data_IF_699269800906
#
_entry.id   IF_699269800906
#
_cell.length_a   1.000
_cell.length_b   1.000
_cell.length_c   1.000
_cell.angle_alpha   90.00
_cell.angle_beta   90.00
_cell.angle_gamma   90.00
#
_symmetry.space_group_name_H-M   'P 1'
#
loop_
_entity.id
_entity.type
_entity.pdbx_description
1 polymer ?
#
# COMPACT_ATOMS: atom_id res chain seq x y z
N UNK A 1 37.24 -41.50 21.67
CA UNK A 1 37.40 -40.23 21.24
C UNK A 1 37.87 -39.53 20.40
N UNK A 2 38.33 -40.45 19.18
CA UNK A 2 38.48 -39.73 17.61
C UNK A 2 37.56 -39.77 17.10
N UNK A 3 36.12 -41.03 16.97
CA UNK A 3 34.93 -40.96 16.26
C UNK A 3 33.94 -39.64 16.36
N UNK A 4 33.78 -39.47 17.62
CA UNK A 4 32.95 -38.55 18.05
C UNK A 4 33.85 -37.24 17.45
N UNK A 5 35.08 -37.01 17.66
CA UNK A 5 35.14 -35.82 16.83
C UNK A 5 34.66 -35.65 15.46
N UNK A 6 35.23 -36.67 14.91
CA UNK A 6 35.18 -36.89 13.29
C UNK A 6 33.32 -36.95 12.64
N UNK A 7 32.39 -37.37 13.93
CA UNK A 7 30.85 -37.00 13.58
C UNK A 7 30.58 -35.41 13.89
N UNK A 8 31.44 -35.01 14.97
CA UNK A 8 31.04 -33.20 15.58
C UNK A 8 31.24 -32.50 14.30
N UNK A 9 32.63 -33.08 13.45
CA UNK A 9 33.09 -32.00 12.46
C UNK A 9 32.06 -32.17 11.23
N UNK A 10 31.66 -33.25 11.16
CA UNK A 10 30.76 -33.68 10.01
C UNK A 10 29.34 -32.78 10.05
N UNK A 11 28.58 -32.92 10.83
CA UNK A 11 27.53 -32.18 11.69
C UNK A 11 28.08 -30.49 11.50
N UNK A 12 28.76 -30.13 11.69
CA UNK A 12 29.12 -28.65 12.04
C UNK A 12 29.37 -28.03 10.39
N UNK A 13 29.92 -28.95 9.30
CA UNK A 13 29.79 -29.02 8.23
C UNK A 13 28.84 -28.88 7.09
N UNK A 14 27.79 -29.94 7.71
CA UNK A 14 26.40 -29.68 6.98
C UNK A 14 25.43 -28.45 7.12
N UNK A 15 25.28 -28.71 8.42
CA UNK A 15 24.93 -27.00 9.26
C UNK A 15 25.62 -25.83 8.47
N UNK A 16 26.81 -25.37 8.11
CA UNK A 16 26.92 -24.28 7.32
C UNK A 16 26.82 -24.89 5.96
N UNK A 17 26.54 -25.53 5.32
CA UNK A 17 26.32 -25.78 3.72
C UNK A 17 24.68 -25.12 4.19
N UNK A 18 23.96 -25.45 4.54
CA UNK A 18 22.20 -25.23 4.40
C UNK A 18 21.99 -23.30 4.95
N UNK A 19 22.76 -22.91 5.37
CA UNK A 19 22.88 -21.44 5.49
C UNK A 19 23.62 -20.75 3.89
N UNK A 20 24.37 -21.27 2.96
CA UNK A 20 24.47 -20.83 1.77
C UNK A 20 24.17 -20.63 0.84
N UNK A 21 23.11 -21.58 0.92
CA UNK A 21 22.11 -21.65 0.02
C UNK A 21 20.61 -20.78 0.18
N UNK A 22 20.30 -19.89 0.95
CA UNK A 22 19.51 -18.55 1.55
C UNK A 22 19.58 -17.77 0.52
N UNK A 23 20.57 -17.21 -0.72
CA UNK A 23 21.07 -16.13 -1.29
C UNK A 23 20.68 -16.92 -2.65
N UNK A 24 19.62 -17.08 -3.58
CA UNK A 24 19.74 -17.38 -4.82
C UNK A 24 20.51 -16.30 -5.39
N UNK A 25 20.96 -16.73 -6.71
CA UNK A 25 21.67 -15.33 -7.73
C UNK A 25 20.55 -15.00 -8.27
N UNK A 26 20.24 -13.87 -8.29
CA UNK A 26 18.79 -13.18 -9.63
C UNK A 26 19.06 -13.69 -10.89
N UNK A 27 19.79 -14.14 -11.19
CA UNK A 27 19.77 -14.95 -12.25
C UNK A 27 18.82 -16.01 -12.73
N UNK A 28 18.58 -16.61 -11.52
CA UNK A 28 17.70 -18.07 -11.60
C UNK A 28 16.39 -17.90 -11.33
N UNK A 29 15.83 -16.33 -11.59
CA UNK A 29 14.22 -16.12 -11.30
C UNK A 29 13.95 -16.28 -12.60
N UNK A 30 12.13 -17.05 -12.40
CA UNK A 30 11.64 -16.71 -13.63
C UNK A 30 11.59 -16.00 -14.58
N UNK A 31 12.26 -15.13 -15.80
CA UNK A 31 11.91 -14.27 -16.20
C UNK A 31 10.61 -13.93 -16.91
N UNK A 32 9.63 -15.03 -16.96
CA UNK A 32 7.97 -14.55 -17.27
C UNK A 32 7.36 -14.17 -16.65
N UNK A 33 7.93 -14.62 -14.92
CA UNK A 33 7.12 -14.51 -13.85
C UNK A 33 7.69 -13.29 -13.33
N UNK A 34 9.02 -12.91 -13.47
CA UNK A 34 9.82 -11.39 -12.97
C UNK A 34 9.97 -10.45 -13.34
N UNK A 35 8.99 -9.41 -12.94
CA UNK A 35 9.57 -8.16 -13.58
C UNK A 35 10.50 -7.50 -12.10
N UNK A 36 11.82 -7.08 -13.03
CA UNK A 36 13.09 -6.12 -12.60
C UNK A 36 12.68 -5.03 -12.49
N UNK A 37 12.71 -4.33 -11.68
CA UNK A 37 12.81 -2.93 -11.73
C UNK A 37 13.67 -1.98 -11.00
N UNK A 38 14.40 -1.04 -11.75
CA UNK A 38 15.25 -0.48 -10.98
C UNK A 38 14.70 0.72 -9.73
N UNK A 39 15.27 0.57 -8.86
CA UNK A 39 14.82 2.03 -7.80
C UNK A 39 16.04 3.25 -8.47
N UNK A 40 14.76 4.21 -8.34
CA UNK A 40 15.60 5.70 -8.78
C UNK A 40 16.29 6.13 -7.32
N UNK A 41 15.68 5.75 -6.51
CA UNK A 41 16.44 6.41 -4.94
C UNK A 41 17.94 5.85 -4.72
N UNK A 42 18.40 5.02 -5.89
CA UNK A 42 19.49 4.53 -5.37
C UNK A 42 19.37 3.23 -4.08
N UNK A 43 20.48 2.92 -3.54
CA UNK A 43 20.73 2.04 -1.99
C UNK A 43 20.04 2.44 -1.20
N UNK A 44 18.83 1.88 -0.65
CA UNK A 44 18.36 1.73 0.16
C UNK A 44 19.14 1.21 1.86
N UNK A 45 19.21 1.95 2.77
CA UNK A 45 19.89 1.75 3.65
C UNK A 45 18.73 0.52 4.93
N UNK A 46 17.48 0.71 4.66
CA UNK A 46 16.59 0.14 5.88
C UNK A 46 15.58 -0.77 4.90
N UNK A 47 15.89 -1.95 4.10
CA UNK A 47 15.05 -2.40 2.75
C UNK A 47 14.07 -2.50 3.42
N UNK A 48 13.91 -3.49 4.69
CA UNK A 48 12.94 -3.94 5.44
C UNK A 48 11.78 -3.09 5.67
N UNK A 49 11.95 -1.57 5.93
CA UNK A 49 10.84 -0.91 6.78
C UNK A 49 10.41 0.08 5.72
N UNK A 50 9.01 -0.74 5.71
CA UNK A 50 7.88 0.09 4.46
C UNK A 50 6.81 0.60 5.50
N UNK A 51 7.22 1.61 6.50
CA UNK A 51 6.36 2.21 7.08
C UNK A 51 6.43 4.18 6.07
N UNK A 52 5.55 4.17 5.18
CA UNK A 52 5.58 5.01 4.18
C UNK A 52 5.36 6.99 4.82
N UNK A 53 4.95 6.27 6.01
CA UNK A 53 4.29 7.13 7.14
C UNK A 53 5.18 8.35 7.57
N UNK A 54 5.94 7.79 8.51
CA UNK A 54 7.26 7.80 8.59
C UNK A 54 8.30 8.62 8.08
N UNK A 55 9.25 9.70 8.31
CA UNK A 55 9.98 10.43 7.76
C UNK A 55 11.37 9.42 7.72
N UNK A 56 11.83 9.42 6.36
CA UNK A 56 13.52 8.73 6.41
C UNK A 56 13.35 6.77 6.95
N UNK A 57 12.01 6.63 6.85
CA UNK A 57 11.90 4.82 7.46
C UNK A 57 12.68 3.80 6.50
N UNK A 58 11.94 4.18 5.13
CA UNK A 58 12.75 3.45 4.26
C UNK A 58 12.83 4.27 2.57
N UNK A 59 12.75 3.43 1.49
CA UNK A 59 12.68 4.42 0.05
C UNK A 59 11.33 4.20 -0.45
N UNK A 60 10.80 5.17 -1.20
CA UNK A 60 9.60 5.53 -1.29
C UNK A 60 9.52 5.09 -2.43
N UNK A 61 10.08 4.64 -3.54
CA UNK A 61 9.94 4.08 -5.22
C UNK A 61 10.45 2.44 -4.89
N UNK A 62 10.51 1.89 -3.93
CA UNK A 62 10.76 0.66 -3.32
C UNK A 62 9.64 -0.91 -4.27
N UNK A 63 8.85 -0.18 -5.22
CA UNK A 63 7.68 -0.96 -5.34
C UNK A 63 6.48 -0.55 -4.43
N UNK A 64 6.60 -0.17 -3.20
CA UNK A 64 5.39 0.12 -2.13
C UNK A 64 4.97 1.24 -2.59
N UNK A 65 5.12 2.15 -2.91
CA UNK A 65 4.32 3.27 -3.40
C UNK A 65 3.30 3.11 -5.14
N UNK A 66 4.43 2.61 -5.68
CA UNK A 66 3.73 2.15 -6.99
C UNK A 66 2.68 0.74 -7.46
N UNK A 67 2.62 0.12 -6.42
CA UNK A 67 2.35 -1.47 -6.64
C UNK A 67 1.71 -1.66 -5.55
N UNK A 68 1.73 -1.13 -4.33
CA UNK A 68 1.41 -2.16 -3.16
C UNK A 68 0.01 -0.85 -2.56
N UNK A 69 -0.13 0.38 -2.39
CA UNK A 69 -0.75 1.46 -2.08
C UNK A 69 -1.85 2.14 -3.20
N UNK A 70 -2.97 2.57 -2.71
CA UNK A 70 -3.74 3.41 -3.37
C UNK A 70 -4.15 4.88 -3.34
N UNK A 71 -4.60 5.07 -3.57
CA UNK A 71 -5.51 6.36 -3.10
C UNK A 71 -6.91 6.69 -3.14
N UNK A 72 -7.56 8.15 -3.03
CA UNK A 72 -9.28 8.11 -3.56
C UNK A 72 -8.92 7.95 -5.20
N UNK A 73 -8.36 8.77 -5.55
CA UNK A 73 -8.10 9.13 -7.04
C UNK A 73 -6.54 9.38 -7.56
N UNK A 74 -6.81 8.81 -8.95
CA UNK A 74 -5.43 8.52 -9.58
C UNK A 74 -5.75 10.06 -10.93
N UNK A 75 -4.83 10.02 -11.49
CA UNK A 75 -4.83 10.88 -12.55
C UNK A 75 -4.23 10.42 -13.87
N UNK A 76 -4.49 9.88 -14.57
CA UNK A 76 -4.26 9.56 -15.85
C UNK A 76 -4.03 10.67 -17.12
N UNK A 77 -2.47 10.96 -17.00
CA UNK A 77 -2.04 12.09 -18.16
C UNK A 77 -2.70 11.88 -19.68
N UNK A 78 -2.93 10.74 -20.47
CA UNK A 78 -3.16 10.48 -21.58
C UNK A 78 -4.74 10.90 -21.97
N UNK A 79 -5.13 10.17 -20.85
CA UNK A 79 -7.06 10.79 -21.51
C UNK A 79 -7.40 12.02 -21.34
N UNK A 80 -6.31 12.94 -21.05
CA UNK A 80 -6.74 14.30 -21.65
C UNK A 80 -7.51 14.80 -20.79
N UNK A 81 -7.62 16.41 -20.52
CA UNK A 81 -8.34 17.42 -19.91
C UNK A 81 -9.53 17.28 -18.99
N UNK A 82 -10.45 15.94 -19.78
CA UNK A 82 -11.63 15.90 -19.40
C UNK A 82 -12.18 14.76 -18.90
N UNK A 83 -11.38 14.17 -18.56
CA UNK A 83 -11.34 12.83 -17.81
C UNK A 83 -10.43 12.50 -16.69
N UNK A 84 -9.54 13.96 -16.23
CA UNK A 84 -8.00 13.43 -15.99
C UNK A 84 -8.40 12.89 -14.31
N UNK A 85 -9.66 12.11 -13.93
CA UNK A 85 -9.66 11.49 -12.63
C UNK A 85 -9.99 10.09 -12.88
N UNK A 86 -9.71 8.76 -12.38
CA UNK A 86 -10.18 7.79 -12.09
C UNK A 86 -10.15 7.22 -10.60
N UNK A 87 -11.15 7.03 -10.24
CA UNK A 87 -11.71 6.68 -9.31
C UNK A 87 -11.08 5.45 -8.96
N UNK A 88 -10.23 5.26 -7.38
CA UNK A 88 -9.34 4.24 -7.36
C UNK A 88 -10.23 3.66 -6.01
N UNK A 89 -10.21 4.27 -4.55
CA UNK A 89 -10.58 3.95 -3.46
C UNK A 89 -12.05 4.92 -3.46
N UNK A 90 -11.98 6.13 -3.63
CA UNK A 90 -13.27 6.91 -3.44
C UNK A 90 -14.45 5.84 -4.91
N UNK A 91 -15.80 5.79 -4.71
CA UNK A 91 -16.81 6.02 -5.60
C UNK A 91 -17.10 7.22 -6.64
N UNK A 92 -16.95 8.54 -5.76
CA UNK A 92 -17.71 9.55 -6.53
C UNK A 92 -16.53 10.46 -6.57
N UNK A 93 -16.51 11.49 -7.38
CA UNK A 93 -15.79 12.94 -6.98
C UNK A 93 -15.57 13.50 -5.80
N UNK A 94 -14.63 14.37 -5.33
CA UNK A 94 -14.76 15.01 -4.23
C UNK A 94 -15.81 16.22 -4.19
N UNK A 95 -17.02 15.87 -3.25
CA UNK A 95 -17.72 17.49 -3.21
C UNK A 95 -17.82 17.89 -2.16
N UNK A 96 -17.92 19.13 -2.63
CA UNK A 96 -17.60 20.46 -1.95
C UNK A 96 -18.52 21.21 -1.51
N UNK A 97 -19.00 21.94 -0.61
CA UNK A 97 -19.95 23.06 -0.02
C UNK A 97 -19.53 24.36 -0.55
N UNK A 98 -20.39 25.06 -0.79
CA UNK A 98 -20.53 26.20 -1.29
C UNK A 98 -18.90 27.02 -1.04
N UNK A 99 -18.75 27.24 0.35
CA UNK A 99 -17.56 28.10 0.52
C UNK A 99 -16.33 27.68 0.62
N UNK A 100 -16.20 26.22 -0.08
CA UNK A 100 -14.89 24.88 0.01
C UNK A 100 -14.55 24.80 1.39
N UNK A 101 -15.29 25.08 2.34
CA UNK A 101 -14.91 24.91 3.88
C UNK A 101 -14.87 23.09 4.13
N UNK A 102 -15.98 22.24 3.22
CA UNK A 102 -15.99 20.78 3.65
C UNK A 102 -15.96 20.11 2.83
N UNK A 103 -15.40 19.21 2.63
CA UNK A 103 -14.92 17.99 1.39
C UNK A 103 -15.54 16.79 2.28
N UNK A 104 -17.03 16.26 1.08
CA UNK A 104 -17.56 14.82 1.62
C UNK A 104 -16.71 13.95 0.32
N UNK A 105 -16.09 13.03 0.82
CA UNK A 105 -15.65 11.83 0.22
C UNK A 105 -16.73 10.39 0.50
N UNK A 106 -17.12 9.70 -0.55
CA UNK A 106 -17.61 8.59 -1.13
C UNK A 106 -16.47 7.50 -1.40
N UNK A 107 -16.48 6.56 -0.64
CA UNK A 107 -15.71 5.41 -0.25
C UNK A 107 -16.36 4.32 -1.10
N UNK A 108 -15.52 3.66 -1.93
CA UNK A 108 -15.99 2.67 -2.79
C UNK A 108 -16.26 1.18 -1.45
N UNK A 109 -17.26 0.42 -1.86
CA UNK A 109 -17.71 -0.71 -0.87
C UNK A 109 -17.19 -2.09 -1.65
N UNK A 110 -16.62 -3.03 -0.42
CA UNK A 110 -15.75 -4.36 -1.31
C UNK A 110 -14.29 -3.95 -1.64
N UNK A 111 -13.81 -3.18 -0.95
CA UNK A 111 -12.10 -3.00 -1.12
C UNK A 111 -11.96 -3.25 0.37
N UNK A 112 -10.72 -4.52 0.36
CA UNK A 112 -10.00 -5.54 1.09
C UNK A 112 -8.71 -5.06 1.25
N UNK A 113 -8.05 -5.06 2.67
CA UNK A 113 -7.03 -4.40 3.05
C UNK A 113 -6.63 -6.06 2.47
N UNK A 114 -5.18 -6.27 2.83
CA UNK A 114 -4.42 -7.60 2.25
C UNK A 114 -4.88 -8.70 2.87
N UNK A 115 -5.13 -8.61 4.12
CA UNK A 115 -4.85 -9.60 5.28
C UNK A 115 -6.59 -9.85 5.68
N UNK A 116 -7.35 -9.56 4.48
CA UNK A 116 -8.73 -9.62 4.28
C UNK A 116 -9.76 -8.33 5.21
N UNK A 117 -9.51 -7.87 6.04
CA UNK A 117 -9.85 -6.90 6.44
C UNK A 117 -10.66 -5.71 5.21
N UNK A 118 -11.51 -5.78 6.13
CA UNK A 118 -12.63 -4.88 4.57
C UNK A 118 -12.05 -3.00 4.73
N UNK A 119 -11.63 -2.13 3.43
CA UNK A 119 -11.40 -0.91 4.11
C UNK A 119 -12.37 -0.34 3.99
N UNK A 120 -12.24 0.80 5.29
CA UNK A 120 -13.48 1.49 5.36
C UNK A 120 -13.23 2.78 5.48
N UNK A 121 -14.06 4.08 6.14
CA UNK A 121 -14.27 5.21 6.45
C UNK A 121 -13.11 5.61 8.04
N UNK A 122 -13.38 4.27 8.85
CA UNK A 122 -12.29 3.87 10.14
C UNK A 122 -11.25 4.27 9.69
N UNK A 123 -10.10 3.84 8.50
CA UNK A 123 -9.06 3.72 8.06
C UNK A 123 -9.00 4.93 7.86
N UNK A 124 -9.79 5.49 6.80
CA UNK A 124 -9.51 7.04 6.77
C UNK A 124 -9.55 8.22 7.35
N UNK A 125 -10.13 8.20 8.66
CA UNK A 125 -10.26 8.87 10.13
C UNK A 125 -9.38 8.85 10.03
N UNK A 126 -8.58 7.19 10.62
CA UNK A 126 -7.71 7.26 11.15
C UNK A 126 -6.25 7.43 10.50
N UNK A 127 -6.06 7.56 9.30
CA UNK A 127 -5.23 8.04 8.34
C UNK A 127 -4.96 9.62 8.44
N UNK A 128 -6.07 10.28 8.92
CA UNK A 128 -5.83 11.68 8.82
C UNK A 128 -5.69 12.16 10.48
N UNK A 129 -6.22 11.44 11.68
CA UNK A 129 -6.41 12.21 12.78
C UNK A 129 -4.33 12.09 13.51
N UNK A 130 -4.07 10.34 13.03
CA UNK A 130 -2.87 10.04 13.21
C UNK A 130 -1.92 11.24 13.22
N UNK A 131 -1.34 11.75 11.65
CA UNK A 131 -1.16 13.19 11.42
C UNK A 131 -1.00 14.64 12.05
N UNK A 132 -2.62 14.17 12.81
CA UNK A 132 -2.94 15.83 13.56
C UNK A 132 -1.94 15.62 14.62
N UNK A 133 -2.06 14.90 15.70
CA UNK A 133 -1.56 14.06 16.40
C UNK A 133 0.02 13.94 16.87
N UNK A 134 0.29 13.63 15.84
CA UNK A 134 1.49 12.91 16.03
C UNK A 134 2.59 14.03 15.11
N UNK A 135 3.09 14.77 15.81
CA UNK A 135 4.65 15.53 14.65
C UNK A 135 5.57 14.24 14.31
N UNK A 136 6.34 14.53 12.69
CA UNK A 136 7.00 14.00 12.27
C UNK A 136 6.85 13.08 11.26
N UNK A 137 5.63 12.86 11.00
CA UNK A 137 5.50 11.79 9.61
C UNK A 137 5.17 12.99 8.33
N UNK A 138 5.34 12.12 7.39
CA UNK A 138 5.38 12.86 5.95
C UNK A 138 3.98 13.92 5.63
N UNK A 139 3.13 13.59 6.11
CA UNK A 139 1.79 14.38 5.72
C UNK A 139 1.05 15.02 7.13
N UNK A 140 1.95 15.02 7.98
CA UNK A 140 1.84 15.76 9.19
C UNK A 140 1.51 17.83 9.17
N UNK A 141 2.44 18.40 8.29
CA UNK A 141 2.73 19.94 7.94
C UNK A 141 0.97 20.27 7.44
N UNK A 142 0.69 19.01 6.16
CA UNK A 142 -0.12 19.20 4.74
C UNK A 142 -1.46 19.35 5.68
N UNK A 143 -1.35 18.35 6.60
CA UNK A 143 -2.83 17.76 7.22
C UNK A 143 -3.02 18.85 8.37
N UNK A 144 -2.56 19.35 9.24
CA UNK A 144 -2.13 19.86 10.29
C UNK A 144 -2.76 21.38 9.91
N UNK A 145 -2.47 21.93 8.90
CA UNK A 145 -2.48 23.40 8.37
C UNK A 145 -4.34 23.04 7.52
N UNK A 146 -4.52 22.42 7.11
CA UNK A 146 -5.61 22.25 5.92
C UNK A 146 -6.79 21.70 6.64
N UNK A 147 -6.70 20.71 8.00
CA UNK A 147 -7.88 19.82 8.25
C UNK A 147 -7.86 20.33 9.84
N UNK A 148 -9.54 21.09 9.58
CA UNK A 148 -9.79 21.55 11.48
C UNK A 148 -10.38 20.32 11.98
N UNK A 149 -11.19 19.09 11.10
CA UNK A 149 -11.88 18.07 11.53
C UNK A 149 -12.25 16.95 10.36
N UNK A 150 -12.30 15.87 10.85
CA UNK A 150 -12.38 14.74 9.99
C UNK A 150 -13.60 13.61 10.95
N UNK A 151 -14.96 13.73 10.45
CA UNK A 151 -15.99 12.61 10.73
C UNK A 151 -16.33 12.05 9.36
N UNK A 152 -16.54 10.18 10.04
CA UNK A 152 -17.21 9.60 9.24
C UNK A 152 -18.68 9.57 9.59
N UNK A 153 -19.56 10.10 8.83
CA UNK A 153 -20.72 9.42 8.95
C UNK A 153 -21.28 8.14 8.60
N UNK A 154 -21.02 7.85 7.97
CA UNK A 154 -21.33 6.12 7.81
C UNK A 154 -19.82 5.34 7.17
N UNK A 155 -19.88 4.07 6.86
CA UNK A 155 -18.93 3.08 6.47
C UNK A 155 -18.24 3.16 5.65
N UNK A 156 -18.56 3.93 4.53
CA UNK A 156 -18.45 4.59 3.40
C UNK A 156 -18.72 5.78 2.57
N UNK A 157 -18.66 6.77 3.81
CA UNK A 157 -18.40 8.35 3.69
C UNK A 157 -17.81 9.06 5.16
N UNK A 158 -17.28 10.12 4.40
CA UNK A 158 -16.06 10.54 5.25
C UNK A 158 -16.46 12.24 5.11
N UNK A 159 -16.62 13.06 5.70
CA UNK A 159 -16.36 14.59 6.00
C UNK A 159 -15.40 15.05 6.25
N UNK A 160 -14.56 15.73 5.17
CA UNK A 160 -13.13 16.55 5.89
C UNK A 160 -13.74 18.25 6.30
N UNK A 161 -13.55 18.41 7.42
CA UNK A 161 -13.64 19.74 7.81
C UNK A 161 -12.47 20.51 7.58
N UNK A 162 -12.40 21.68 6.59
CA UNK A 162 -11.31 22.64 6.68
C UNK A 162 -11.02 23.79 7.37
N UNK A 163 -9.48 24.16 7.75
CA UNK A 163 -9.03 25.78 8.54
C UNK A 163 -9.56 26.43 7.78
N UNK A 164 -9.51 26.12 6.56
CA UNK A 164 -9.36 27.61 5.61
C UNK A 164 -10.52 27.23 4.09
N UNK A 165 -10.91 28.33 3.46
CA UNK A 165 -11.40 27.70 2.31
C UNK A 165 -10.49 26.83 1.08
N UNK A 166 -10.21 25.96 0.66
CA UNK A 166 -9.58 25.49 -0.29
C UNK A 166 -10.37 24.21 -1.43
N UNK A 167 -10.46 25.03 -2.36
CA UNK A 167 -11.21 24.74 -3.51
C UNK A 167 -10.42 22.95 -4.26
N UNK A 168 -8.76 22.86 -3.78
CA UNK A 168 -8.09 21.85 -4.38
C UNK A 168 -7.67 21.31 -3.46
N UNK A 169 -8.39 20.95 -1.94
CA UNK A 169 -7.74 19.87 -0.81
C UNK A 169 -7.69 18.57 -1.33
N UNK A 170 -8.43 18.00 -2.32
CA UNK A 170 -8.34 16.98 -2.84
C UNK A 170 -7.33 16.33 -3.64
N UNK A 171 -6.41 17.31 -4.24
CA UNK A 171 -5.04 17.12 -4.55
C UNK A 171 -4.82 16.71 -3.38
N UNK A 172 -4.29 16.49 -2.48
CA UNK A 172 -3.54 15.88 -1.25
C UNK A 172 -3.53 14.19 -1.68
N UNK A 173 -4.63 13.56 -2.00
CA UNK A 173 -5.28 12.53 -2.34
C UNK A 173 -4.78 11.78 -3.70
N UNK A 174 -4.52 12.76 -4.21
CA UNK A 174 -4.41 12.48 -6.20
C UNK A 174 -3.48 12.02 -6.65
N UNK A 175 -3.12 10.64 -7.34
CA UNK A 175 -1.62 10.37 -7.55
C UNK A 175 -1.26 11.22 -8.52
N UNK A 176 0.05 11.93 -8.72
CA UNK A 176 0.07 12.45 -9.50
C UNK A 176 2.05 12.17 -9.77
N UNK A 177 2.31 11.50 -8.69
CA UNK A 177 3.91 10.54 -8.45
C UNK A 177 3.78 10.15 -6.45
N UNK A 178 3.15 11.33 -6.09
CA UNK A 178 3.17 10.56 -4.46
C UNK A 178 1.73 11.20 -4.60
N UNK A 179 1.04 10.91 -3.67
CA UNK A 179 0.11 11.43 -2.61
C UNK A 179 -0.22 10.79 -1.10
N UNK A 180 -1.29 11.68 -0.77
CA UNK A 180 -1.48 10.77 0.86
C UNK A 180 -2.24 9.37 0.38
N UNK A 181 -1.60 8.19 1.20
CA UNK A 181 -1.86 6.79 0.99
C UNK A 181 -2.49 6.53 2.42
N UNK A 182 -3.67 5.85 2.30
CA UNK A 182 -4.50 5.41 2.87
C UNK A 182 -3.96 4.26 4.44
N UNK A 183 -3.97 4.69 5.31
CA UNK A 183 -3.32 3.61 6.86
C UNK A 183 -4.31 3.15 7.37
N UNK A 184 -3.86 1.65 7.48
CA UNK A 184 -4.69 0.69 7.92
C UNK A 184 -4.95 0.63 9.25
N UNK A 185 -6.25 1.08 10.00
CA UNK A 185 -5.93 1.31 11.55
C UNK A 185 -5.66 0.26 12.52
N UNK A 186 -6.07 -1.05 11.65
CA UNK A 186 -5.99 -1.96 12.44
C UNK A 186 -4.53 -2.80 12.96
N UNK A 187 -3.46 -1.96 12.20
CA UNK A 187 -2.34 -2.40 11.85
C UNK A 187 -1.14 -1.27 13.07
N UNK A 188 -1.35 -0.43 12.44
CA UNK A 188 -0.59 1.01 12.99
C UNK A 188 -1.23 1.25 14.47
N UNK A 189 -2.47 1.08 14.54
CA UNK A 189 -3.05 1.48 16.26
C UNK A 189 -2.44 0.17 17.24
N UNK A 190 -1.65 -0.79 16.53
CA UNK A 190 -0.63 -1.71 17.59
C UNK A 190 0.44 -1.17 17.69
N UNK A 191 1.15 -0.57 16.39
CA UNK A 191 2.22 -0.31 16.49
C UNK A 191 3.26 0.71 17.51
N UNK A 192 2.46 1.00 18.21
CA UNK A 192 2.80 2.19 19.08
C UNK A 192 3.53 3.61 18.71
N UNK A 193 4.94 3.89 19.07
CA UNK A 193 5.95 4.89 18.01
C UNK A 193 5.01 4.87 16.62
N UNK A 194 4.68 5.28 16.19
CA UNK A 194 4.43 5.12 14.66
C UNK A 194 5.63 5.88 13.85
N UNK A 195 6.39 6.93 14.33
CA UNK A 195 7.89 7.28 13.35
C UNK A 195 8.90 6.66 13.55
N UNK A 196 8.37 5.55 14.84
CA UNK A 196 10.16 4.56 14.72
C UNK A 196 9.31 3.28 14.30
N UNK A 197 7.72 3.10 13.75
CA UNK A 197 7.42 1.83 13.70
C UNK A 197 7.89 0.86 12.13
N UNK A 198 8.51 0.39 12.30
CA UNK A 198 8.80 -0.49 11.41
C UNK A 198 8.15 -1.89 10.50
N UNK A 199 7.15 -1.21 9.58
CA UNK A 199 6.37 -2.04 9.33
C UNK A 199 7.32 -3.24 8.57
N UNK A 200 7.17 -4.60 8.94
CA UNK A 200 8.09 -5.54 8.21
C UNK A 200 7.30 -6.27 7.45
N UNK A 201 7.15 -6.01 6.06
CA UNK A 201 6.35 -6.96 4.49
C UNK A 201 7.24 -8.52 4.86
N UNK A 202 6.73 -9.61 4.84
CA UNK A 202 8.03 -10.48 4.79
C UNK A 202 8.08 -10.61 2.92
N UNK A 203 9.19 -10.03 2.43
CA UNK A 203 9.92 -9.97 1.45
C UNK A 203 9.38 -10.46 0.07
N UNK A 204 7.99 -10.59 -0.12
CA UNK A 204 7.01 -10.71 -1.36
C UNK A 204 5.52 -9.95 -1.18
N UNK A 205 6.18 -8.69 -1.90
CA UNK A 205 5.11 -7.64 -2.43
C UNK A 205 4.35 -8.79 -3.51
N UNK A 206 3.13 -9.22 -3.41
CA UNK A 206 2.56 -9.48 -4.53
C UNK A 206 2.03 -8.68 -5.91
N UNK A 207 1.81 -8.97 -6.66
CA UNK A 207 1.11 -7.41 -7.59
C UNK A 207 -0.27 -7.78 -7.35
N UNK A 208 -0.85 -6.13 -7.04
CA UNK A 208 -2.23 -6.05 -7.16
C UNK A 208 -2.60 -6.00 -8.64
N UNK A 209 -3.12 -6.48 -8.96
CA UNK A 209 -3.75 -6.78 -10.27
C UNK A 209 -5.03 -6.07 -10.53
N UNK A 210 -5.21 -5.02 -11.53
CA UNK A 210 -6.23 -4.09 -11.97
C UNK A 210 -7.50 -5.29 -12.55
N UNK A 211 -8.34 -4.95 -11.98
CA UNK A 211 -9.52 -5.87 -12.95
C UNK A 211 -10.15 -4.98 -14.13
N UNK A 212 -10.34 -5.68 -14.81
CA UNK A 212 -11.47 -4.98 -16.31
C UNK A 212 -11.52 -3.28 -15.93
N UNK A 213 -12.48 -3.44 -14.46
CA UNK A 213 -13.60 -2.46 -14.37
C UNK A 213 -12.63 -1.27 -13.36
N UNK A 214 -11.56 -1.53 -13.68
CA UNK A 214 -10.19 -0.28 -13.07
C UNK A 214 -10.01 -0.62 -11.41
N UNK A 215 -10.80 -1.40 -10.62
CA UNK A 215 -10.61 -1.68 -9.41
C UNK A 215 -9.61 -2.39 -9.08
N UNK A 216 -9.05 -2.29 -8.12
CA UNK A 216 -7.56 -3.09 -7.55
C UNK A 216 -8.26 -3.78 -6.71
N UNK A 217 -7.86 -5.33 -7.13
CA UNK A 217 -8.11 -6.57 -6.57
C UNK A 217 -6.70 -7.11 -6.24
N UNK A 218 -6.29 -6.20 -4.64
CA UNK A 218 -5.14 -6.59 -3.90
C UNK A 218 -5.61 -7.80 -3.36
N UNK A 219 -4.59 -8.76 -3.80
CA UNK A 219 -4.75 -10.01 -2.45
C UNK A 219 -2.78 -10.33 -2.41
N UNK A 220 -2.79 -9.67 -1.08
CA UNK A 220 -1.23 -10.70 -0.38
C UNK A 220 -1.92 -11.60 0.14
N UNK A 221 -1.32 -13.06 0.08
CA UNK A 221 -0.83 -14.03 0.93
C UNK A 221 -0.23 -14.88 -0.16
N UNK A 222 0.94 -15.62 1.00
CA UNK A 222 1.81 -16.59 0.47
C UNK A 222 1.57 -17.37 -1.07
N UNK A 223 3.10 -17.56 -1.18
CA UNK A 223 3.74 -18.61 -2.10
C UNK A 223 2.87 -19.76 -1.60
N UNK A 224 1.97 -20.41 -1.60
CA UNK A 224 1.65 -22.17 -1.83
C UNK A 224 0.39 -22.45 -2.73
N UNK A 225 0.48 -22.82 -4.21
CA UNK A 225 -0.03 -23.66 -4.95
C UNK A 225 -0.51 -24.83 -4.34
N UNK A 226 -1.65 -24.84 -3.09
CA UNK A 226 -2.49 -25.87 -2.79
C UNK A 226 -3.39 -25.80 -2.51
N UNK A 227 -4.69 -26.58 -3.41
CA UNK A 227 -6.19 -27.22 -2.71
C UNK A 227 -6.92 -26.25 -2.07
N UNK A 228 -7.41 -25.01 -2.86
CA UNK A 228 -9.02 -24.77 -2.16
C UNK A 228 -9.57 -23.62 -2.80
N UNK A 229 -10.14 -23.92 -3.53
CA UNK A 229 -11.48 -22.78 -4.66
C UNK A 229 -12.18 -21.82 -3.41
N UNK A 230 -11.80 -20.54 -4.02
CA UNK A 230 -12.09 -19.19 -3.53
C UNK A 230 -12.95 -18.56 -4.48
N UNK A 231 -14.25 -17.84 -4.64
CA UNK A 231 -15.11 -17.38 -5.19
C UNK A 231 -14.83 -16.54 -6.24
N UNK A 232 -13.41 -15.97 -5.73
CA UNK A 232 -12.63 -15.15 -7.20
C UNK A 232 -12.05 -16.22 -8.34
N UNK A 233 -11.97 -17.03 -7.92
CA UNK A 233 -11.55 -18.80 -8.75
C UNK A 233 -12.64 -19.62 -9.64
N UNK A 234 -14.10 -18.48 -10.03
CA UNK A 234 -14.64 -19.18 -10.21
C UNK A 234 -14.41 -18.74 -11.58
N UNK A 235 -14.13 -19.39 -12.86
CA UNK A 235 -14.04 -19.38 -14.48
C UNK A 235 -15.15 -18.81 -14.75
N UNK A 236 -15.68 -17.59 -14.70
CA UNK A 236 -16.29 -16.79 -15.70
C UNK A 236 -16.06 -16.39 -16.76
N UNK A 237 -16.07 -17.51 -17.64
CA UNK A 237 -15.78 -17.59 -19.21
C UNK A 237 -15.21 -16.36 -19.96
N UNK A 238 -14.55 -15.91 -19.56
CA UNK A 238 -13.35 -15.02 -19.93
C UNK A 238 -11.89 -14.73 -19.33
N UNK A 239 -10.54 -14.84 -19.75
CA UNK A 239 -9.63 -15.30 -19.47
C UNK A 239 -9.46 -14.22 -18.71
N UNK A 240 -8.74 -13.68 -17.43
CA UNK A 240 -7.75 -12.48 -16.96
C UNK A 240 -6.70 -12.21 -17.92
N UNK A 241 -7.34 -10.94 -18.45
CA UNK A 241 -6.40 -9.87 -19.11
C UNK A 241 -5.35 -9.51 -18.22
N UNK A 242 -4.48 -9.85 -18.70
CA UNK A 242 -3.22 -9.05 -18.42
C UNK A 242 -2.73 -8.00 -20.04
N UNK A 243 -2.78 -6.99 -20.11
CA UNK A 243 -3.44 -6.08 -21.10
C UNK A 243 -2.08 -6.38 -21.33
N UNK A 244 -1.69 -7.12 -22.85
CA UNK A 244 -0.62 -6.91 -23.49
C UNK A 244 -0.64 -5.34 -24.32
N UNK A 245 0.18 -4.42 -24.03
CA UNK A 245 0.06 -3.10 -24.84
C UNK A 245 2.35 -2.89 -24.03
#
# INVERSE_FOLDING_TARGET
MRILRSIATIALTTLAAATAFAQGSISDLPRRETLIVENPEGTIKNAGWFNIWAINAGGQSTGLHQLAMDTFWYIDLERGLKEVWDNSLAADKPRYNADFTEMTVKLRPGIFWSDGVEFSADDVVYTIQTPMKTNGLRWSAAVQVNVADITATDRHTVVFKLKRPNSRFHALFTVRWNAMWMMPKHVFEKGGDLVKFAQYYPQKVRCCCRNALGQLCCWLADANPIGGGHPCYQPLGGGCFCADR
#
